data_IF_975890934342
#
_entry.id   IF_975890934342
#
_cell.length_a   1.000
_cell.length_b   1.000
_cell.length_c   1.000
_cell.angle_alpha   90.00
_cell.angle_beta   90.00
_cell.angle_gamma   90.00
#
_symmetry.space_group_name_H-M   'P 1'
#
loop_
_entity.id
_entity.type
_entity.pdbx_description
1 polymer ?
#
# COMPACT_ATOMS: atom_id res chain seq x y z
N UNK A 1 16.77 13.48 8.63
CA UNK A 1 16.38 13.78 6.98
C UNK A 1 15.08 14.26 7.00
N UNK A 2 14.78 15.24 6.34
CA UNK A 2 13.76 16.14 5.84
C UNK A 2 12.87 15.40 4.96
N UNK A 3 11.27 15.70 5.15
CA UNK A 3 10.70 15.44 3.90
C UNK A 3 8.95 16.08 3.75
N UNK A 4 9.14 16.97 2.31
CA UNK A 4 7.82 17.99 2.21
C UNK A 4 6.64 16.96 1.03
N UNK A 5 5.20 17.09 1.29
CA UNK A 5 4.76 16.56 0.66
C UNK A 5 3.53 17.46 -0.13
N UNK A 6 3.79 17.03 -0.60
CA UNK A 6 2.52 18.35 -2.17
C UNK A 6 0.98 17.14 -1.72
N UNK A 7 0.20 17.56 -2.89
CA UNK A 7 -0.90 16.47 -3.01
C UNK A 7 -0.44 15.36 -3.27
N UNK A 8 0.25 15.21 -4.31
CA UNK A 8 0.41 14.03 -5.30
C UNK A 8 1.95 13.38 -5.10
N UNK A 9 2.85 14.39 -4.56
CA UNK A 9 4.42 14.13 -4.70
C UNK A 9 5.13 14.02 -3.37
N UNK A 10 6.58 13.56 -3.51
CA UNK A 10 7.45 13.69 -2.58
C UNK A 10 8.53 14.88 -2.24
N UNK A 11 9.34 15.06 -1.82
CA UNK A 11 10.71 15.87 -2.14
C UNK A 11 11.48 16.55 -0.51
N UNK A 12 13.04 16.21 -0.88
CA UNK A 12 13.50 16.23 0.19
C UNK A 12 14.38 17.53 0.74
N UNK A 13 13.96 18.67 -0.65
CA UNK A 13 14.07 20.04 -0.21
C UNK A 13 12.96 20.53 -0.72
N UNK A 14 12.84 22.27 0.27
CA UNK A 14 11.65 23.04 -0.04
C UNK A 14 11.43 23.12 -1.51
N UNK A 15 13.26 23.35 -2.16
CA UNK A 15 12.94 24.06 -3.81
C UNK A 15 12.47 22.97 -3.94
N UNK A 16 12.54 21.73 -4.26
CA UNK A 16 12.01 20.78 -4.98
C UNK A 16 10.45 20.82 -4.61
N UNK A 17 10.06 20.70 -3.72
CA UNK A 17 8.53 20.69 -3.04
C UNK A 17 7.91 21.87 -3.74
N UNK A 18 8.35 22.59 -4.02
CA UNK A 18 7.72 24.14 -4.49
C UNK A 18 7.73 23.49 -6.25
N UNK A 19 8.53 23.18 -6.77
CA UNK A 19 8.61 23.06 -8.56
C UNK A 19 7.41 21.95 -8.29
N UNK A 20 7.39 21.13 -7.65
CA UNK A 20 6.42 20.08 -7.81
C UNK A 20 5.06 20.11 -7.18
N UNK A 21 4.99 21.17 -6.51
CA UNK A 21 3.55 21.96 -5.85
C UNK A 21 2.93 22.91 -6.63
N UNK A 22 3.75 23.09 -7.50
CA UNK A 22 3.19 23.89 -9.09
C UNK A 22 2.49 23.08 -10.13
N UNK A 23 3.49 21.75 -10.20
CA UNK A 23 2.84 20.56 -11.22
C UNK A 23 1.00 19.93 -10.80
N UNK A 24 1.36 19.96 -9.46
CA UNK A 24 -0.14 19.75 -8.95
C UNK A 24 -0.95 20.09 -8.27
N UNK A 25 -0.93 21.22 -8.35
CA UNK A 25 -1.48 22.96 -7.78
C UNK A 25 -1.83 22.91 -6.03
N UNK A 26 -0.75 22.60 -5.89
CA UNK A 26 -0.48 22.64 -4.31
C UNK A 26 -0.33 24.17 -3.98
N UNK A 27 -1.35 24.61 -3.12
CA UNK A 27 -0.57 25.89 -2.59
C UNK A 27 0.73 25.86 -1.69
N UNK A 28 1.56 26.67 -1.25
CA UNK A 28 2.76 26.78 -1.13
C UNK A 28 2.69 26.33 0.60
N UNK A 29 1.58 26.95 0.91
CA UNK A 29 1.22 27.35 2.59
C UNK A 29 0.48 25.57 2.99
N UNK A 30 0.56 24.37 2.00
CA UNK A 30 -0.20 23.49 1.97
C UNK A 30 0.73 22.37 2.11
N UNK A 31 2.03 23.03 1.99
CA UNK A 31 3.27 21.64 1.31
C UNK A 31 3.42 21.34 3.29
N UNK A 32 3.27 20.03 3.44
CA UNK A 32 3.35 19.48 4.77
C UNK A 32 4.61 19.04 4.29
N UNK A 33 5.34 19.27 6.13
CA UNK A 33 7.09 19.15 6.39
C UNK A 33 7.10 18.34 7.79
N UNK A 34 8.05 17.44 7.59
CA UNK A 34 8.38 16.98 8.40
C UNK A 34 9.57 16.60 8.47
N UNK A 35 10.56 17.00 9.91
CA UNK A 35 11.79 16.57 10.36
C UNK A 35 11.63 15.45 10.83
N UNK A 36 13.15 14.68 11.11
CA UNK A 36 13.81 14.12 11.79
C UNK A 36 13.11 12.42 11.02
N UNK A 37 12.44 12.40 10.00
CA UNK A 37 12.15 11.44 9.17
C UNK A 37 13.65 10.56 8.71
N UNK A 38 13.65 9.44 8.52
CA UNK A 38 14.35 8.64 7.66
C UNK A 38 13.93 8.37 6.79
N UNK A 39 14.73 7.82 5.01
CA UNK A 39 13.67 7.20 4.21
C UNK A 39 14.09 5.45 4.64
N UNK A 40 12.77 4.62 5.05
CA UNK A 40 13.51 3.28 5.56
C UNK A 40 13.84 2.54 3.95
N UNK A 41 12.48 2.52 3.06
CA UNK A 41 13.30 1.79 1.98
C UNK A 41 12.55 2.31 0.68
N UNK A 42 12.45 2.22 -0.59
CA UNK A 42 11.95 3.06 -1.50
C UNK A 42 12.32 1.86 -2.91
N UNK A 43 10.76 2.23 -3.37
CA UNK A 43 10.28 1.87 -4.60
C UNK A 43 10.43 2.41 -5.75
N UNK A 44 10.39 1.84 -6.67
CA UNK A 44 9.66 3.18 -8.24
C UNK A 44 8.82 3.95 -8.04
N UNK A 45 7.82 3.78 -7.36
CA UNK A 45 6.11 4.40 -6.93
C UNK A 45 6.25 4.96 -5.83
N UNK A 46 6.99 3.78 -4.54
CA UNK A 46 6.38 4.58 -3.28
C UNK A 46 7.75 4.38 -2.27
N UNK A 47 7.57 5.21 -1.45
CA UNK A 47 8.19 5.36 -0.20
C UNK A 47 7.81 5.61 1.31
N UNK A 48 8.52 4.43 1.82
CA UNK A 48 8.40 4.47 3.31
C UNK A 48 9.13 4.89 4.40
N UNK A 49 9.02 5.84 5.24
CA UNK A 49 9.55 6.87 6.19
C UNK A 49 9.65 6.15 7.65
N UNK A 50 10.35 6.73 8.55
CA UNK A 50 10.92 5.98 10.10
C UNK A 50 9.44 6.76 10.78
N UNK A 51 8.45 7.60 10.29
CA UNK A 51 7.48 7.54 11.04
C UNK A 51 6.17 6.75 9.91
N UNK A 52 6.68 5.79 9.69
CA UNK A 52 5.53 4.87 9.40
C UNK A 52 4.33 5.09 8.29
N UNK A 53 4.94 6.01 8.16
CA UNK A 53 3.98 6.63 6.65
C UNK A 53 4.46 6.50 5.60
N UNK A 54 3.77 5.91 4.47
CA UNK A 54 3.70 5.54 3.49
C UNK A 54 3.27 6.94 2.61
N UNK A 55 4.45 7.40 1.31
CA UNK A 55 3.88 8.14 0.42
C UNK A 55 4.03 7.53 -0.93
N UNK A 56 4.41 8.63 -1.97
CA UNK A 56 4.72 8.21 -3.40
C UNK A 56 6.12 8.52 -3.29
N UNK A 57 6.52 7.65 -3.98
CA UNK A 57 8.49 7.68 -4.58
C UNK A 57 8.85 9.53 -4.69
N UNK A 58 9.97 9.58 -4.23
CA UNK A 58 10.39 10.86 -4.55
C UNK A 58 10.72 11.29 -5.71
N UNK A 59 10.61 12.02 -6.15
CA UNK A 59 10.61 12.61 -8.31
C UNK A 59 8.94 12.19 -8.64
N UNK A 60 9.32 11.86 -9.75
CA UNK A 60 8.11 11.76 -10.72
C UNK A 60 8.34 10.98 -11.31
N UNK A 61 7.33 9.41 -11.50
CA UNK A 61 7.18 7.74 -11.83
C UNK A 61 8.22 8.14 -13.39
N UNK A 62 9.16 7.47 -13.51
CA UNK A 62 9.77 7.38 -14.99
C UNK A 62 8.10 6.53 -16.37
N UNK A 63 7.88 5.57 -15.82
CA UNK A 63 7.06 4.74 -16.43
C UNK A 63 5.54 5.25 -15.92
N UNK A 64 4.06 4.68 -16.36
CA UNK A 64 3.23 4.40 -15.56
C UNK A 64 2.74 3.31 -15.09
N UNK A 65 3.61 2.35 -14.73
CA UNK A 65 4.08 1.32 -14.23
C UNK A 65 4.92 1.09 -13.61
N UNK A 66 5.05 0.47 -12.29
CA UNK A 66 6.38 0.36 -11.62
C UNK A 66 7.40 -1.01 -12.30
N UNK A 67 8.22 -0.63 -12.64
CA UNK A 67 9.05 -1.26 -13.19
C UNK A 67 9.11 -2.99 -12.64
N UNK A 68 8.91 -4.12 -13.39
CA UNK A 68 9.10 -5.47 -12.47
C UNK A 68 8.73 -5.87 -11.00
N UNK A 69 7.07 -4.94 -11.50
CA UNK A 69 5.81 -5.38 -10.90
C UNK A 69 4.72 -5.97 -11.97
N UNK A 70 4.65 -6.63 -11.44
CA UNK A 70 3.19 -7.31 -11.67
C UNK A 70 1.93 -6.08 -11.55
N UNK A 71 0.83 -6.01 -12.62
CA UNK A 71 0.01 -4.90 -12.54
C UNK A 71 -1.37 -5.42 -11.28
N UNK A 72 -1.20 -6.88 -11.09
CA UNK A 72 -1.89 -7.21 -10.11
C UNK A 72 -1.03 -6.82 -8.48
N UNK A 73 -0.21 -6.67 -8.48
CA UNK A 73 1.05 -6.48 -7.06
C UNK A 73 1.01 -5.20 -7.16
N UNK A 74 0.59 -4.19 -8.30
CA UNK A 74 0.55 -2.82 -8.13
C UNK A 74 -0.64 -2.40 -7.54
N UNK A 75 -1.77 -3.31 -8.42
CA UNK A 75 -2.76 -3.01 -7.39
C UNK A 75 -3.11 -3.29 -6.31
N UNK A 76 -3.06 -4.18 -5.27
CA UNK A 76 -2.80 -4.65 -4.24
C UNK A 76 -2.11 -3.71 -3.45
N UNK A 77 -0.68 -2.87 -3.68
CA UNK A 77 -0.41 -1.84 -3.21
C UNK A 77 -1.17 -0.48 -2.72
N UNK A 78 -2.08 0.08 -4.12
CA UNK A 78 -2.79 0.89 -4.14
C UNK A 78 -4.02 0.52 -3.29
N UNK A 79 -4.20 -0.17 -3.76
CA UNK A 79 -5.91 -0.53 -2.45
C UNK A 79 -5.03 -0.62 -1.36
N UNK A 80 -3.98 -0.68 -0.21
CA UNK A 80 -4.05 -1.16 0.50
C UNK A 80 -3.25 0.75 1.24
N UNK A 81 -2.52 1.19 0.18
CA UNK A 81 -2.54 2.59 0.53
C UNK A 81 -3.68 3.58 0.22
N UNK A 82 -4.55 3.58 -0.21
CA UNK A 82 -5.77 4.63 -0.44
C UNK A 82 -6.90 4.25 0.69
N UNK A 83 -6.88 2.40 1.22
CA UNK A 83 -7.44 2.30 2.03
C UNK A 83 -7.36 3.29 3.86
N UNK A 84 -8.36 3.26 4.33
CA UNK A 84 -8.25 3.98 6.00
C UNK A 84 -7.55 2.95 6.44
N UNK A 85 -6.47 1.53 6.40
CA UNK A 85 -5.17 1.29 7.20
C UNK A 85 -4.06 2.54 6.77
N UNK A 86 -3.33 2.70 8.24
CA UNK A 86 -2.04 3.48 8.57
C UNK A 86 -0.92 2.49 8.31
N UNK A 87 -1.26 1.40 8.56
CA UNK A 87 -0.03 0.80 8.54
C UNK A 87 -0.41 -1.00 8.59
N UNK A 88 0.03 -1.98 7.17
CA UNK A 88 -1.12 -3.32 6.87
C UNK A 88 -0.25 -4.24 8.04
N UNK A 89 -0.87 -4.65 8.72
CA UNK A 89 -0.27 -5.72 9.42
C UNK A 89 1.47 -6.82 9.23
N UNK A 90 0.84 -7.17 7.67
CA UNK A 90 2.61 -7.59 7.07
C UNK A 90 3.08 -6.72 7.21
N UNK A 91 3.50 -5.34 7.43
CA UNK A 91 4.54 -3.92 7.27
C UNK A 91 4.36 -4.11 5.93
N UNK A 92 4.74 -2.20 5.69
CA UNK A 92 4.96 -2.20 4.33
C UNK A 92 6.52 -2.85 3.44
N UNK A 93 7.41 -3.26 4.18
CA UNK A 93 8.58 -3.69 3.50
C UNK A 93 8.28 -4.56 3.13
N UNK A 94 7.10 -5.44 3.45
CA UNK A 94 7.06 -7.33 3.36
C UNK A 94 5.92 -6.91 1.95
N UNK A 95 4.66 -6.42 2.12
CA UNK A 95 4.17 -5.71 0.91
C UNK A 95 4.66 -5.05 -0.10
N UNK A 96 5.84 -4.05 -0.04
CA UNK A 96 6.62 -3.71 -1.33
C UNK A 96 7.50 -4.50 -1.97
N UNK A 97 7.91 -5.71 -1.53
CA UNK A 97 8.04 -6.99 -1.92
C UNK A 97 7.81 -7.94 -2.95
N UNK A 98 6.30 -7.72 -2.80
CA UNK A 98 5.59 -8.20 -3.76
C UNK A 98 5.70 -7.94 -5.18
N UNK A 99 5.75 -9.06 -6.00
CA UNK A 99 6.38 -8.72 -7.50
C UNK A 99 4.93 -9.12 -8.24
N UNK A 100 4.69 -10.15 -7.95
CA UNK A 100 3.52 -10.88 -8.32
C UNK A 100 2.26 -11.65 -7.70
N UNK A 101 1.09 -11.54 -7.73
CA UNK A 101 0.01 -12.32 -7.37
C UNK A 101 0.09 -14.03 -8.23
N UNK A 102 0.57 -14.83 -7.59
CA UNK A 102 0.12 -15.79 -8.38
C UNK A 102 -1.35 -16.64 -8.53
N UNK A 103 -1.83 -16.87 -7.15
CA UNK A 103 -3.25 -16.83 -7.19
C UNK A 103 -3.90 -15.79 -6.21
N UNK A 104 -5.12 -15.50 -6.36
CA UNK A 104 -6.54 -15.01 -5.41
C UNK A 104 -7.77 -16.03 -5.01
N UNK A 105 -7.36 -16.86 -4.06
CA UNK A 105 -8.49 -17.41 -3.36
C UNK A 105 -9.53 -16.95 -2.42
N UNK A 106 -10.75 -16.84 -2.90
CA UNK A 106 -11.52 -16.37 -1.05
C UNK A 106 -12.09 -17.36 -0.08
N UNK A 107 -11.82 -16.85 0.61
CA UNK A 107 -11.86 -17.55 2.07
C UNK A 107 -13.25 -17.25 2.55
N UNK A 108 -14.76 -18.11 2.26
CA UNK A 108 -15.95 -17.56 2.55
C UNK A 108 -16.11 -17.78 3.99
N UNK A 109 -16.97 -17.01 4.86
CA UNK A 109 -17.25 -16.71 6.04
C UNK A 109 -18.82 -17.17 6.46
N UNK A 110 -18.80 -18.22 6.92
CA UNK A 110 -20.29 -18.91 6.91
C UNK A 110 -21.78 -18.32 7.84
N UNK A 111 -21.09 -17.19 8.24
CA UNK A 111 -21.84 -16.30 8.85
C UNK A 111 -21.87 -14.71 8.43
N UNK A 112 -21.69 -14.85 7.06
CA UNK A 112 -21.69 -13.02 6.34
C UNK A 112 -23.31 -13.23 6.05
N UNK A 113 -24.72 -14.26 6.02
CA UNK A 113 -25.74 -13.90 5.17
C UNK A 113 -26.29 -13.02 5.93
N UNK A 114 -26.59 -11.91 5.23
CA UNK A 114 -27.40 -10.56 5.42
C UNK A 114 -26.72 -9.41 6.17
N UNK A 115 -25.59 -9.52 6.21
CA UNK A 115 -24.94 -8.52 6.12
C UNK A 115 -24.73 -7.34 5.37
N UNK A 116 -24.72 -6.49 5.84
CA UNK A 116 -24.85 -5.12 4.75
C UNK A 116 -23.18 -4.79 4.76
N UNK A 117 -22.50 -5.04 3.81
CA UNK A 117 -21.30 -4.63 3.80
C UNK A 117 -19.94 -5.45 4.71
N UNK A 118 -20.44 -7.06 3.85
CA UNK A 118 -19.23 -8.42 4.82
C UNK A 118 -18.09 -7.50 4.71
N UNK A 119 -17.16 -7.99 5.39
CA UNK A 119 -15.73 -8.45 4.90
C UNK A 119 -15.07 -9.50 3.98
N UNK A 120 -14.75 -9.30 3.14
CA UNK A 120 -14.00 -10.14 1.69
C UNK A 120 -12.86 -10.56 2.51
N UNK A 121 -12.22 -12.07 2.40
CA UNK A 121 -11.04 -12.22 3.26
C UNK A 121 -10.37 -13.26 1.74
N UNK A 122 -9.90 -12.94 1.20
CA UNK A 122 -8.84 -13.55 0.12
C UNK A 122 -7.20 -14.05 0.82
N UNK A 123 -6.96 -15.29 -0.04
CA UNK A 123 -5.83 -15.80 0.38
C UNK A 123 -5.08 -15.27 -1.10
N UNK A 124 -3.75 -14.94 -0.67
CA UNK A 124 -3.08 -14.46 -2.54
C UNK A 124 -1.81 -15.04 -2.11
N UNK A 125 -1.21 -15.86 -2.52
CA UNK A 125 0.08 -16.50 -2.95
C UNK A 125 0.64 -15.90 -3.93
N UNK A 126 1.60 -15.25 -3.35
CA UNK A 126 2.29 -14.13 -4.13
C UNK A 126 4.02 -14.45 -4.33
N UNK A 127 4.76 -13.96 -5.03
CA UNK A 127 6.04 -14.13 -5.71
C UNK A 127 6.77 -12.77 -4.89
N UNK A 128 7.74 -12.90 -3.70
CA UNK A 128 8.27 -11.74 -3.32
C UNK A 128 9.42 -11.47 -4.10
N UNK A 129 10.41 -10.33 -3.39
CA UNK A 129 11.78 -10.21 -4.46
C UNK A 129 12.72 -11.37 -4.09
N UNK A 130 14.24 -11.79 -5.30
CA UNK A 130 14.61 -13.21 -4.97
C UNK A 130 13.91 -14.35 -4.99
N UNK A 131 12.46 -14.39 -6.17
CA UNK A 131 11.62 -15.01 -6.22
C UNK A 131 11.22 -16.37 -5.37
N UNK A 132 10.95 -15.91 -4.10
CA UNK A 132 10.54 -16.57 -2.70
C UNK A 132 9.05 -16.51 -3.42
N UNK A 133 8.31 -17.76 -3.07
CA UNK A 133 7.46 -17.14 -2.27
C UNK A 133 6.74 -17.50 -0.89
N UNK A 134 5.64 -16.32 -1.15
CA UNK A 134 4.66 -16.45 0.28
C UNK A 134 3.31 -16.74 0.24
N UNK A 135 2.65 -16.90 1.11
CA UNK A 135 1.36 -16.89 1.37
C UNK A 135 0.87 -15.39 2.24
N UNK A 136 -0.11 -14.61 1.57
CA UNK A 136 -0.41 -13.11 2.52
C UNK A 136 -2.23 -13.29 2.20
N UNK A 137 -2.65 -13.08 3.10
CA UNK A 137 -4.11 -12.98 3.21
C UNK A 137 -4.50 -11.52 3.42
N UNK A 138 -5.35 -11.35 2.42
CA UNK A 138 -5.82 -9.62 1.74
C UNK A 138 -7.48 -10.16 2.89
N UNK A 139 -7.93 -8.48 3.59
CA UNK A 139 -9.18 -8.09 4.13
C UNK A 139 -9.63 -6.65 3.42
N UNK A 140 -10.55 -6.98 2.83
CA UNK A 140 -11.17 -5.63 2.41
C UNK A 140 -12.80 -5.51 2.90
N UNK A 141 -12.86 -4.44 3.28
CA UNK A 141 -14.68 -4.10 3.67
C UNK A 141 -14.41 -2.51 3.27
N UNK A 142 -15.59 -2.53 2.36
CA UNK A 142 -16.79 -0.82 1.43
C UNK A 142 -17.09 -0.48 3.29
N UNK A 143 -17.58 0.87 3.40
CA UNK A 143 -18.43 1.37 4.10
C UNK A 143 -19.14 2.84 3.31
N UNK A 144 -19.71 3.41 3.48
CA UNK A 144 -20.54 4.86 3.11
C UNK A 144 -19.21 5.75 2.58
N UNK A 145 -18.64 5.75 3.80
CA UNK A 145 -17.54 7.16 3.15
C UNK A 145 -16.25 6.12 3.48
N UNK A 146 -15.98 5.26 2.69
CA UNK A 146 -14.10 4.90 2.59
C UNK A 146 -14.46 2.90 2.38
N UNK A 147 -13.28 2.83 2.45
CA UNK A 147 -13.11 1.31 2.48
C UNK A 147 -11.86 0.77 3.41
N UNK A 148 -12.03 -0.12 4.04
CA UNK A 148 -10.70 -0.98 4.96
C UNK A 148 -10.21 -2.38 3.56
N UNK A 149 -8.79 -2.30 3.74
CA UNK A 149 -8.03 -2.66 2.50
C UNK A 149 -6.81 -3.75 3.76
N UNK A 150 -6.74 -4.60 4.50
CA UNK A 150 -5.49 -4.65 5.37
C UNK A 150 -4.48 -6.06 4.20
N UNK A 151 -3.30 -5.95 5.01
CA UNK A 151 -2.74 -7.20 4.36
C UNK A 151 -2.07 -8.01 5.35
N UNK A 152 -2.33 -9.44 6.36
CA UNK A 152 -1.54 -9.81 7.33
C UNK A 152 -1.14 -10.96 6.64
N UNK A 153 0.09 -12.11 7.29
CA UNK A 153 0.50 -13.12 6.69
C UNK A 153 -0.29 -14.25 7.87
N UNK A 154 -0.60 -14.18 8.56
CA UNK A 154 -1.35 -15.14 9.63
C UNK A 154 -2.99 -15.38 9.37
N UNK A 155 -4.01 -16.02 8.81
CA UNK A 155 -5.42 -16.06 9.07
C UNK A 155 -5.73 -16.07 10.51
N UNK A 156 -7.06 -14.84 10.22
CA UNK A 156 -7.50 -14.58 11.88
C UNK A 156 -8.24 -15.85 12.07
N UNK A 157 -7.97 -16.35 13.53
CA UNK A 157 -8.81 -17.23 14.44
C UNK A 157 -10.09 -17.42 13.71
N UNK A 158 -10.77 -18.61 13.64
CA UNK A 158 -12.09 -18.81 13.09
C UNK A 158 -12.24 -18.91 11.57
N UNK A 159 -11.32 -18.63 10.57
CA UNK A 159 -11.29 -18.72 9.32
C UNK A 159 -10.83 -20.03 8.96
N UNK A 160 -11.40 -20.50 7.94
CA UNK A 160 -10.43 -21.63 7.52
C UNK A 160 -9.62 -21.68 6.24
N UNK A 161 -8.27 -21.63 5.81
CA UNK A 161 -7.84 -21.67 4.68
C UNK A 161 -8.33 -23.14 4.02
N UNK A 162 -8.98 -23.34 3.50
CA UNK A 162 -9.53 -24.63 2.44
C UNK A 162 -7.77 -24.61 1.14
N UNK A 163 -7.10 -24.41 1.49
CA UNK A 163 -6.29 -24.17 0.45
C UNK A 163 -6.72 -24.75 -1.06
N UNK A 164 -6.41 -23.76 -1.83
CA UNK A 164 -6.42 -24.40 -3.33
C UNK A 164 -5.22 -24.00 -4.18
#
# INVERSE_FOLDING_TARGET
>A
MERYRTRRYVALTWADALRLAVLDGTPAEKILYASDVALTHRTEWWAWWSDLKMTTAIGLPQAPQPQGLASDAAQLMSEVWESDVIEPECGWPLLAEVRQILNRTVIWRADQRGQYQPETWERLRVVLEADREAILYRVGQGYEDGYYCDVTRDLPSGLTDLGR
#
